data_IF_724912349904
#
_entry.id   IF_724912349904
#
_cell.length_a   1.000
_cell.length_b   1.000
_cell.length_c   1.000
_cell.angle_alpha   90.00
_cell.angle_beta   90.00
_cell.angle_gamma   90.00
#
_symmetry.space_group_name_H-M   'P 1'
#
loop_
_entity.id
_entity.type
_entity.pdbx_description
1 polymer ?
#
# COMPACT_ATOMS: atom_id res chain seq x y z
N UNK A 1 -3.57 -17.44 -6.88
CA UNK A 1 -4.29 -16.19 -6.94
C UNK A 1 -4.02 -15.15 -6.19
N UNK A 2 -3.82 -14.22 -5.76
CA UNK A 2 -3.28 -13.40 -4.69
C UNK A 2 -4.21 -12.40 -3.96
N UNK A 3 -5.14 -11.63 -5.76
CA UNK A 3 -6.08 -10.92 -4.89
C UNK A 3 -6.91 -11.27 -6.41
N UNK A 4 -8.37 -11.17 -5.76
CA UNK A 4 -9.59 -11.40 -6.58
C UNK A 4 -10.60 -10.40 -5.71
N UNK A 5 -11.01 -9.33 -6.65
CA UNK A 5 -11.53 -7.77 -6.15
C UNK A 5 -12.79 -8.15 -7.55
N UNK A 6 -14.07 -7.65 -6.84
CA UNK A 6 -15.45 -7.94 -7.78
C UNK A 6 -16.14 -7.12 -6.30
N UNK A 7 -16.07 -5.53 -6.37
CA UNK A 7 -17.22 -4.54 -5.88
C UNK A 7 -17.68 -3.80 -6.38
N UNK A 8 -18.68 -3.21 -5.69
CA UNK A 8 -19.26 -2.27 -5.85
C UNK A 8 -19.30 -1.20 -4.76
N UNK A 9 -19.25 -0.26 -4.83
CA UNK A 9 -19.62 1.44 -3.89
C UNK A 9 -20.08 2.50 -4.18
N UNK A 10 -21.17 2.70 -3.94
CA UNK A 10 -21.77 4.01 -4.11
C UNK A 10 -21.59 5.13 -3.77
N UNK A 11 -21.38 6.04 -4.12
CA UNK A 11 -20.97 7.52 -3.71
C UNK A 11 -22.17 8.18 -4.03
N UNK A 12 -22.58 9.63 -3.88
CA UNK A 12 -23.12 10.44 -4.60
C UNK A 12 -22.80 11.41 -5.87
N UNK A 13 -23.39 10.97 -6.97
CA UNK A 13 -23.11 11.42 -7.94
C UNK A 13 -21.76 10.33 -8.49
N UNK A 14 -21.41 9.05 -7.62
CA UNK A 14 -20.44 8.03 -8.72
C UNK A 14 -20.58 6.52 -8.28
N UNK A 15 -20.43 5.51 -8.85
CA UNK A 15 -20.19 4.33 -8.65
C UNK A 15 -18.80 3.53 -8.68
N UNK A 16 -18.08 3.06 -8.15
CA UNK A 16 -17.15 2.12 -8.16
C UNK A 16 -17.50 0.67 -8.64
N UNK A 17 -17.53 0.27 -9.72
CA UNK A 17 -17.80 -1.25 -9.87
C UNK A 17 -16.14 -1.61 -10.43
N UNK A 18 -15.32 -2.59 -9.41
CA UNK A 18 -14.62 -2.81 -10.13
C UNK A 18 -13.93 -4.46 -9.63
N UNK A 19 -13.90 -4.53 -10.54
CA UNK A 19 -13.51 -5.83 -11.01
C UNK A 19 -12.07 -5.95 -11.58
N UNK A 20 -11.18 -6.67 -10.98
CA UNK A 20 -9.85 -7.03 -11.10
C UNK A 20 -9.35 -8.53 -10.58
N UNK A 21 -8.86 -9.57 -10.71
CA UNK A 21 -7.84 -10.49 -10.23
C UNK A 21 -6.32 -9.58 -10.37
N UNK A 22 -5.13 -10.00 -9.59
CA UNK A 22 -3.86 -10.29 -9.95
C UNK A 22 -3.36 -11.50 -9.12
N UNK A 23 -2.01 -11.79 -9.66
CA UNK A 23 -1.03 -13.07 -9.15
C UNK A 23 -0.51 -12.23 -8.16
N UNK A 24 0.79 -12.94 -8.23
CA UNK A 24 2.19 -12.21 -7.74
C UNK A 24 2.61 -11.57 -8.48
N UNK A 25 2.61 -9.94 -8.62
CA UNK A 25 2.76 -8.63 -9.80
C UNK A 25 2.14 -7.71 -9.48
N UNK A 26 2.67 -7.01 -10.09
CA UNK A 26 3.28 -5.28 -9.57
C UNK A 26 1.72 -4.72 -10.65
N UNK A 27 0.89 -4.15 -10.28
CA UNK A 27 -0.37 -3.61 -11.15
C UNK A 27 -0.67 -2.24 -10.82
N UNK A 28 -0.52 -1.56 -12.18
CA UNK A 28 -0.67 0.01 -11.66
C UNK A 28 -2.49 -0.05 -12.17
N UNK A 29 -2.57 0.88 -11.11
CA UNK A 29 -4.10 0.98 -11.11
C UNK A 29 -3.65 2.97 -12.01
N UNK A 30 -4.18 3.52 -13.24
CA UNK A 30 -4.20 4.45 -13.57
C UNK A 30 -5.46 4.84 -14.11
N UNK A 31 -6.02 6.45 -14.47
CA UNK A 31 -7.09 7.33 -14.40
C UNK A 31 -6.68 8.45 -14.27
N UNK A 32 -7.71 9.18 -14.58
CA UNK A 32 -8.14 10.75 -14.00
C UNK A 32 -8.39 10.98 -12.50
N UNK A 33 -7.81 11.88 -11.82
CA UNK A 33 -8.25 11.99 -10.26
C UNK A 33 -10.07 12.08 -10.50
N UNK A 34 -10.55 11.15 -9.52
CA UNK A 34 -11.64 11.15 -8.97
C UNK A 34 -12.20 9.77 -9.30
N UNK A 35 -11.54 9.18 -10.44
CA UNK A 35 -12.12 8.19 -11.16
C UNK A 35 -12.09 6.63 -9.98
N UNK A 36 -11.49 7.14 -8.96
CA UNK A 36 -12.18 5.50 -7.59
C UNK A 36 -10.79 4.81 -7.60
N UNK A 37 -9.52 5.33 -8.25
CA UNK A 37 -8.56 4.24 -7.57
C UNK A 37 -8.10 4.41 -6.55
N UNK A 38 -7.96 5.70 -5.55
CA UNK A 38 -7.63 5.53 -3.88
C UNK A 38 -9.11 5.28 -3.31
N UNK A 39 -10.33 4.89 -3.66
CA UNK A 39 -11.55 4.32 -3.19
C UNK A 39 -11.50 2.53 -3.31
N UNK A 40 -10.94 2.65 -4.38
CA UNK A 40 -10.12 0.88 -4.61
C UNK A 40 -9.54 0.30 -3.39
N UNK A 41 -8.44 0.80 -3.20
CA UNK A 41 -7.68 0.87 -2.30
C UNK A 41 -7.69 0.83 -0.59
N UNK A 42 -8.19 1.86 -0.53
CA UNK A 42 -9.70 1.64 0.57
C UNK A 42 -10.21 0.93 0.81
N UNK A 43 -11.32 0.33 -0.23
CA UNK A 43 -12.03 -0.71 0.32
C UNK A 43 -11.41 -2.44 0.22
N UNK A 44 -10.00 -2.27 0.02
CA UNK A 44 -9.36 -3.63 -0.19
C UNK A 44 -8.85 -3.67 1.37
N UNK A 45 -8.23 -2.42 1.94
CA UNK A 45 -7.97 -2.24 3.21
C UNK A 45 -8.73 -2.62 4.01
N UNK A 46 -9.95 -2.36 3.84
CA UNK A 46 -11.18 -2.13 4.90
C UNK A 46 -11.01 -0.79 5.90
N UNK A 47 -10.77 0.62 5.24
CA UNK A 47 -10.85 2.01 5.78
C UNK A 47 -12.74 1.77 5.10
N UNK A 48 -12.91 1.77 4.34
CA UNK A 48 -13.84 1.44 3.43
C UNK A 48 -14.78 0.36 3.07
N UNK A 49 -16.32 -0.17 3.85
CA UNK A 49 -16.93 -0.77 3.37
C UNK A 49 -17.34 -0.85 1.89
N UNK A 50 -16.99 -1.92 0.87
CA UNK A 50 -18.05 -1.64 -0.13
C UNK A 50 -19.30 -1.86 0.05
N UNK A 51 -20.05 -1.83 -1.09
CA UNK A 51 -21.95 -2.05 -0.57
C UNK A 51 -22.25 -3.42 -1.13
N UNK A 52 -21.27 -4.36 -2.26
CA UNK A 52 -21.98 -5.71 -2.82
C UNK A 52 -20.76 -6.38 -3.21
N UNK A 53 -20.76 -7.03 -3.29
CA UNK A 53 -19.38 -7.75 -3.62
C UNK A 53 -18.37 -8.70 -3.09
N UNK A 54 -17.30 -8.80 -3.61
CA UNK A 54 -15.98 -9.82 -2.33
C UNK A 54 -14.54 -9.66 -2.77
N UNK A 55 -14.19 -9.50 -2.12
CA UNK A 55 -12.57 -9.47 -2.04
C UNK A 55 -12.01 -10.47 -1.47
N UNK A 56 -11.25 -11.31 -2.20
CA UNK A 56 -9.91 -12.18 -1.35
C UNK A 56 -8.96 -11.64 -1.83
N UNK A 57 -8.15 -12.21 -1.11
CA UNK A 57 -6.45 -11.65 -0.62
C UNK A 57 -6.19 -13.20 -0.07
N UNK A 58 -4.93 -13.71 -0.89
CA UNK A 58 -4.48 -14.97 -0.72
C UNK A 58 -5.00 -16.00 0.12
N UNK A 59 -6.24 -16.46 -0.49
CA UNK A 59 -7.65 -17.10 -0.11
C UNK A 59 -8.22 -17.09 0.98
N UNK A 60 -7.82 -15.54 1.44
CA UNK A 60 -8.52 -15.09 2.67
C UNK A 60 -9.58 -13.80 2.01
N UNK A 61 -10.63 -14.59 2.75
CA UNK A 61 -11.93 -13.73 2.13
C UNK A 61 -12.29 -11.96 3.24
N UNK A 62 -11.25 -11.65 2.69
CA UNK A 62 -11.51 -10.11 3.54
C UNK A 62 -13.23 -9.00 3.42
N UNK A 63 -13.74 -9.32 2.37
CA UNK A 63 -15.32 -8.78 2.58
C UNK A 63 -16.02 -9.93 1.68
N UNK A 64 -17.17 -10.04 1.97
CA UNK A 64 -17.87 -10.75 0.81
C UNK A 64 -19.43 -10.51 1.34
N UNK A 65 -19.93 -9.70 0.54
CA UNK A 65 -21.54 -9.20 1.09
C UNK A 65 -22.51 -10.20 0.96
N UNK A 66 -22.63 -11.28 0.35
CA UNK A 66 -23.62 -12.33 0.40
C UNK A 66 -23.26 -13.37 1.66
N UNK A 67 -22.11 -13.72 1.92
CA UNK A 67 -21.71 -14.34 3.01
C UNK A 67 -21.60 -13.58 4.69
N UNK A 68 -21.78 -12.25 4.66
CA UNK A 68 -22.21 -11.45 5.58
C UNK A 68 -20.68 -11.28 6.25
N UNK A 69 -19.37 -11.41 5.38
CA UNK A 69 -18.07 -11.05 5.77
C UNK A 69 -17.31 -9.79 5.80
N UNK A 70 -16.99 -9.18 6.73
CA UNK A 70 -15.95 -8.13 6.42
C UNK A 70 -14.79 -7.73 7.82
N UNK A 71 -13.75 -8.38 7.61
CA UNK A 71 -13.07 -8.30 8.06
C UNK A 71 -12.11 -6.84 8.37
N UNK A 72 -12.01 -6.62 9.42
CA UNK A 72 -11.77 -4.98 10.27
C UNK A 72 -10.56 -4.85 9.42
N UNK A 73 -9.86 -3.80 9.01
CA UNK A 73 -8.14 -2.93 9.47
C UNK A 73 -7.11 -4.03 9.84
N UNK A 74 -7.28 -3.94 10.75
CA UNK A 74 -6.72 -4.56 11.78
C UNK A 74 -6.25 -6.53 11.34
N UNK A 75 -7.48 -6.99 11.08
CA UNK A 75 -7.45 -8.48 10.64
C UNK A 75 -7.04 -8.74 9.25
N UNK A 76 -6.97 -7.75 8.61
CA UNK A 76 -6.61 -7.62 7.01
C UNK A 76 -5.10 -8.00 6.95
N UNK A 77 -4.54 -8.86 6.64
CA UNK A 77 -2.99 -9.07 6.52
C UNK A 77 -2.68 -8.01 4.95
N UNK A 78 -2.78 -6.62 5.15
CA UNK A 78 -2.40 -5.72 3.94
C UNK A 78 -1.32 -4.55 4.35
N UNK A 79 -0.88 -3.74 3.50
CA UNK A 79 -0.58 -2.81 3.83
C UNK A 79 -1.16 -1.10 2.87
N UNK A 80 -0.98 -0.20 3.38
CA UNK A 80 -1.36 0.39 2.35
C UNK A 80 -0.69 2.06 2.51
N UNK A 81 -0.31 2.75 2.10
CA UNK A 81 1.11 3.41 2.08
C UNK A 81 -0.41 4.98 1.82
N UNK A 82 -0.62 5.55 2.04
CA UNK A 82 -1.18 7.09 2.17
C UNK A 82 -0.22 7.67 1.87
N UNK A 83 -0.56 8.90 0.59
CA UNK A 83 0.08 10.43 0.06
C UNK A 83 0.75 11.00 1.57
N UNK A 84 0.24 11.02 2.57
CA UNK A 84 1.09 11.91 3.73
C UNK A 84 1.41 10.78 4.85
N UNK A 85 2.01 10.08 4.56
CA UNK A 85 2.31 8.83 5.65
C UNK A 85 1.94 8.23 6.62
N UNK A 86 1.13 8.81 7.04
CA UNK A 86 0.61 8.65 8.22
C UNK A 86 1.52 7.91 8.95
N UNK A 87 2.48 8.62 9.49
CA UNK A 87 3.26 8.02 10.22
C UNK A 87 2.83 9.03 11.63
N UNK A 88 3.39 7.84 13.36
CA UNK A 88 2.75 8.00 14.48
C UNK A 88 3.88 9.37 15.04
N UNK A 89 2.79 10.67 15.01
CA UNK A 89 4.00 11.82 15.19
C UNK A 89 4.85 12.00 16.63
N UNK A 90 3.81 11.00 17.70
CA UNK A 90 4.35 10.74 19.01
C UNK A 90 5.30 9.54 19.34
N UNK A 91 5.82 8.99 18.13
CA UNK A 91 6.56 8.08 18.35
C UNK A 91 7.71 8.51 17.66
N UNK A 92 8.92 7.77 18.18
CA UNK A 92 10.42 7.84 17.54
C UNK A 92 10.20 7.06 16.03
N UNK A 93 11.13 7.07 15.27
CA UNK A 93 11.41 6.49 14.39
C UNK A 93 11.65 4.88 14.65
N UNK A 94 11.73 4.58 15.59
CA UNK A 94 12.43 2.99 16.09
C UNK A 94 10.74 2.42 16.29
N UNK A 95 9.54 3.28 17.14
CA UNK A 95 9.04 3.14 17.50
C UNK A 95 7.64 2.33 16.32
N UNK A 96 7.79 3.76 15.58
CA UNK A 96 7.47 3.79 14.63
C UNK A 96 7.23 2.40 13.34
N UNK A 97 8.25 2.07 12.96
CA UNK A 97 9.04 0.92 12.31
C UNK A 97 8.10 -0.47 13.41
N UNK A 98 8.64 -0.53 14.28
CA UNK A 98 8.39 -1.62 15.64
C UNK A 98 6.71 -1.85 15.78
N UNK A 99 5.88 -0.40 15.79
CA UNK A 99 4.50 -0.82 15.15
C UNK A 99 3.96 -1.71 14.46
N UNK A 100 4.80 -2.19 13.08
CA UNK A 100 4.30 -2.52 12.31
C UNK A 100 4.65 -3.96 12.30
N UNK A 101 5.64 -4.60 13.03
CA UNK A 101 5.93 -5.50 13.43
C UNK A 101 4.95 -6.51 14.28
N UNK A 102 4.00 -7.27 13.86
CA UNK A 102 2.98 -8.07 14.55
C UNK A 102 3.41 -9.35 14.86
N UNK A 103 4.32 -10.20 14.51
CA UNK A 103 4.53 -11.52 14.73
C UNK A 103 5.74 -11.95 15.34
N UNK A 104 6.50 -10.68 15.80
CA UNK A 104 7.99 -11.12 16.43
C UNK A 104 7.15 -11.47 18.52
N UNK A 105 7.64 -12.55 18.50
CA UNK A 105 6.92 -13.26 20.14
C UNK A 105 7.24 -12.11 21.11
N UNK A 106 8.37 -11.96 21.81
CA UNK A 106 8.53 -10.97 22.73
C UNK A 106 8.92 -9.54 22.26
N UNK A 107 9.10 -8.59 23.21
CA UNK A 107 9.52 -7.04 22.85
C UNK A 107 11.07 -6.85 22.45
N UNK A 108 11.71 -7.93 23.06
CA UNK A 108 13.01 -7.68 22.40
C UNK A 108 13.14 -7.99 20.92
N UNK A 109 12.97 -9.20 20.69
CA UNK A 109 12.77 -9.59 19.11
C UNK A 109 11.89 -8.40 18.18
N UNK A 110 10.69 -7.54 19.20
CA UNK A 110 10.71 -6.91 18.50
C UNK A 110 11.46 -5.38 17.87
N UNK A 111 11.77 -5.77 18.96
CA UNK A 111 12.82 -3.88 18.41
C UNK A 111 14.18 -5.14 17.99
N UNK A 112 14.52 -6.05 17.73
CA UNK A 112 15.67 -6.48 16.86
C UNK A 112 15.24 -6.43 15.60
N UNK A 113 13.96 -6.69 15.30
CA UNK A 113 13.78 -6.88 13.99
C UNK A 113 13.31 -5.49 13.27
N UNK A 114 12.71 -4.47 14.02
CA UNK A 114 12.83 -2.94 13.55
C UNK A 114 14.00 -2.56 13.35
N UNK A 115 15.36 -2.95 14.27
CA UNK A 115 16.54 -2.20 14.20
C UNK A 115 16.86 -2.74 12.42
N UNK A 116 17.00 -3.91 12.79
CA UNK A 116 17.13 -4.93 11.12
C UNK A 116 16.49 -3.97 9.92
N UNK A 117 15.16 -3.68 9.94
CA UNK A 117 14.78 -2.72 8.67
C UNK A 117 14.94 -1.13 8.73
N UNK A 118 15.22 -0.55 10.15
CA UNK A 118 16.39 0.70 9.96
C UNK A 118 17.32 0.31 9.34
N UNK A 119 18.07 -0.29 9.48
CA UNK A 119 19.14 -0.51 8.92
C UNK A 119 18.97 -0.91 7.26
N UNK A 120 18.16 -1.79 6.72
CA UNK A 120 17.72 -1.68 5.26
C UNK A 120 17.36 -0.75 4.37
N UNK A 121 16.81 0.52 5.11
CA UNK A 121 16.12 1.44 4.78
C UNK A 121 16.54 2.71 5.24
N UNK A 122 18.28 2.43 5.78
CA UNK A 122 19.31 3.55 5.75
C UNK A 122 18.87 4.88 6.96
N UNK A 123 17.99 4.13 8.40
CA UNK A 123 17.69 5.36 8.87
C UNK A 123 18.08 4.52 10.15
N UNK A 124 18.93 3.95 10.23
CA UNK A 124 19.28 3.75 11.94
C UNK A 124 20.04 4.90 12.87
N UNK A 125 20.96 6.13 11.92
CA UNK A 125 21.15 7.24 12.55
C UNK A 125 20.01 8.14 13.00
N UNK A 126 18.92 7.53 12.76
CA UNK A 126 17.97 8.48 13.00
C UNK A 126 16.62 7.76 13.65
N UNK A 127 17.42 6.44 14.32
CA UNK A 127 16.34 6.20 15.30
C UNK A 127 15.30 6.36 16.66
N UNK A 128 16.26 7.27 17.21
CA UNK A 128 15.74 8.39 18.31
C UNK A 128 14.87 9.36 17.95
N UNK A 129 14.79 9.76 16.53
CA UNK A 129 13.93 10.74 15.91
C UNK A 129 12.49 11.06 16.26
N UNK A 130 12.16 11.58 16.28
CA UNK A 130 10.48 12.07 16.21
C UNK A 130 10.13 12.46 14.47
N UNK A 131 9.39 12.10 13.72
CA UNK A 131 8.60 12.44 13.04
C UNK A 131 9.16 14.18 11.88
N UNK A 132 8.75 14.49 13.10
CA UNK A 132 8.61 15.82 12.84
C UNK A 132 10.42 17.08 12.39
N UNK A 133 11.11 15.99 12.80
CA UNK A 133 12.52 16.37 12.51
C UNK A 133 13.22 15.52 11.24
N UNK A 134 12.43 14.60 10.63
CA UNK A 134 12.94 14.30 9.27
C UNK A 134 12.57 14.87 8.12
N UNK A 135 13.24 14.47 6.98
CA UNK A 135 13.17 15.38 5.62
C UNK A 135 11.84 14.28 5.09
N UNK A 136 11.38 15.08 4.14
CA UNK A 136 10.06 14.23 3.48
C UNK A 136 10.36 12.85 2.72
N UNK A 137 11.69 12.62 2.39
CA UNK A 137 11.44 11.31 2.03
C UNK A 137 12.40 10.27 3.12
N UNK A 138 13.01 11.13 4.29
CA UNK A 138 12.71 10.18 5.58
C UNK A 138 11.84 9.52 5.85
N UNK A 139 11.13 10.71 6.25
CA UNK A 139 9.60 10.30 6.62
C UNK A 139 9.02 8.62 6.00
N UNK A 140 9.08 8.77 4.62
CA UNK A 140 8.82 8.43 3.05
C UNK A 140 9.52 7.04 3.80
N UNK A 141 10.64 7.02 3.57
CA UNK A 141 11.44 5.62 4.45
C UNK A 141 10.82 5.11 5.68
N UNK A 142 10.44 5.93 6.61
CA UNK A 142 10.41 5.45 7.88
C UNK A 142 8.51 4.97 7.54
N UNK A 143 7.85 4.92 6.69
CA UNK A 143 6.72 4.87 6.39
C UNK A 143 6.70 3.20 5.66
N UNK A 144 7.35 3.25 4.73
CA UNK A 144 8.07 2.03 3.86
C UNK A 144 8.69 0.99 5.21
N UNK A 145 9.43 1.60 5.83
CA UNK A 145 10.04 0.23 6.61
C UNK A 145 9.14 -0.16 7.52
N UNK A 146 7.78 0.37 7.97
CA UNK A 146 6.65 0.06 8.84
C UNK A 146 5.87 -0.75 8.12
N UNK A 147 6.08 -0.60 6.78
CA UNK A 147 5.05 -1.20 5.73
C UNK A 147 5.38 -2.75 5.80
N UNK A 148 6.73 -2.94 5.30
CA UNK A 148 7.64 -4.09 4.83
C UNK A 148 7.52 -5.04 6.28
N UNK A 149 7.67 -4.24 7.54
CA UNK A 149 7.67 -4.89 8.94
C UNK A 149 6.69 -5.35 9.06
N UNK A 150 5.48 -5.06 8.62
CA UNK A 150 4.05 -5.91 8.86
C UNK A 150 4.09 -7.28 8.16
N UNK A 151 4.92 -7.81 7.43
CA UNK A 151 4.57 -8.50 6.29
C UNK A 151 3.35 -8.51 5.82
N UNK A 152 2.99 -8.02 5.05
CA UNK A 152 1.67 -7.71 4.56
C UNK A 152 1.56 -8.84 3.38
N UNK A 153 0.19 -9.19 3.50
CA UNK A 153 0.00 -10.42 2.01
C UNK A 153 -0.16 -9.58 0.74
N UNK A 154 -0.54 -8.27 0.33
CA UNK A 154 -0.44 -7.39 -0.65
C UNK A 154 0.16 -6.13 -0.05
N UNK A 155 0.80 -5.20 -0.68
CA UNK A 155 1.14 -4.18 -0.83
C UNK A 155 -0.01 -3.07 -1.65
N UNK A 156 -0.03 -2.33 -1.29
CA UNK A 156 -0.32 -0.82 -1.89
C UNK A 156 -0.07 0.45 -1.37
N UNK A 157 -0.15 1.20 -2.61
CA UNK A 157 0.70 3.04 -2.72
C UNK A 157 -0.36 3.39 -3.51
N UNK A 158 -0.92 4.45 -2.65
CA UNK A 158 -1.86 5.87 -3.67
C UNK A 158 -0.81 6.60 -3.42
N UNK A 159 -0.54 7.01 -4.60
CA UNK A 159 0.30 8.16 -5.05
C UNK A 159 1.33 8.34 -4.39
N UNK A 160 2.32 7.72 -3.85
CA UNK A 160 3.64 7.90 -3.52
C UNK A 160 4.38 8.60 -3.71
N UNK A 161 4.39 9.53 -5.15
CA UNK A 161 5.87 10.01 -5.79
C UNK A 161 4.79 11.59 -5.61
N UNK A 162 3.38 11.72 -5.66
CA UNK A 162 2.38 12.72 -6.29
C UNK A 162 3.17 14.32 -5.64
N UNK A 163 3.97 14.37 -4.43
CA UNK A 163 4.39 15.63 -4.06
C UNK A 163 5.86 15.60 -4.22
N UNK A 164 6.89 14.90 -4.55
CA UNK A 164 7.96 14.86 -4.83
C UNK A 164 8.56 15.75 -5.40
N UNK A 165 9.95 16.35 -5.47
CA UNK A 165 10.70 16.99 -6.76
C UNK A 165 11.51 15.49 -7.17
N UNK A 166 11.67 16.10 -8.47
CA UNK A 166 12.60 14.80 -9.34
C UNK A 166 13.57 13.86 -8.93
N UNK A 167 14.34 14.89 -7.93
CA UNK A 167 15.74 13.99 -7.38
C UNK A 167 15.15 12.91 -6.17
N UNK A 168 13.88 13.25 -5.40
CA UNK A 168 13.16 12.66 -4.41
C UNK A 168 12.42 11.29 -4.89
N UNK A 169 11.36 11.42 -6.05
CA UNK A 169 11.27 10.41 -7.30
C UNK A 169 12.13 9.58 -7.26
N UNK A 170 13.56 9.67 -7.86
CA UNK A 170 14.46 8.94 -8.23
C UNK A 170 15.33 8.10 -7.40
N UNK A 171 15.19 8.74 -5.97
CA UNK A 171 15.72 8.06 -4.89
C UNK A 171 14.70 6.72 -4.33
N UNK A 172 13.45 7.14 -4.50
CA UNK A 172 12.41 6.59 -4.32
C UNK A 172 12.31 5.41 -4.80
N UNK A 173 12.11 5.23 -6.29
CA UNK A 173 11.71 4.74 -7.17
C UNK A 173 12.59 3.63 -7.18
N UNK A 174 13.76 4.01 -6.68
CA UNK A 174 14.65 2.55 -6.72
C UNK A 174 14.63 1.89 -5.29
N UNK A 175 14.27 2.32 -4.13
CA UNK A 175 13.99 2.14 -3.08
C UNK A 175 12.58 1.37 -3.05
N UNK A 176 11.83 1.77 -3.79
CA UNK A 176 10.20 0.35 -4.41
C UNK A 176 10.96 -0.46 -5.02
N UNK A 177 11.50 -0.34 -5.94
CA UNK A 177 12.27 -1.62 -7.11
C UNK A 177 12.74 -2.41 -6.45
N UNK A 178 13.93 -2.35 -5.26
CA UNK A 178 14.99 -2.92 -4.28
C UNK A 178 13.71 -4.01 -3.37
N UNK A 179 12.61 -2.66 -2.86
CA UNK A 179 11.49 -3.37 -1.67
C UNK A 179 10.91 -4.73 -2.80
N UNK A 180 10.36 -5.15 -4.03
CA UNK A 180 9.29 -5.34 -4.98
C UNK A 180 10.54 -6.54 -5.10
N UNK A 181 11.62 -6.24 -5.34
CA UNK A 181 12.34 -7.89 -6.02
C UNK A 181 12.74 -8.53 -4.55
N UNK A 182 12.68 -7.96 -3.17
CA UNK A 182 12.63 -8.97 -2.29
C UNK A 182 11.40 -9.41 -1.62
N UNK A 183 10.14 -9.03 -1.72
CA UNK A 183 9.05 -9.41 -1.41
C UNK A 183 7.94 -10.06 -1.85
N UNK A 184 8.27 -10.53 -3.51
CA UNK A 184 7.25 -11.04 -4.13
C UNK A 184 6.33 -11.31 -4.05
N UNK A 185 5.31 -10.34 -3.82
CA UNK A 185 4.17 -9.89 -3.28
C UNK A 185 3.17 -9.57 -4.48
N UNK A 186 2.01 -9.14 -4.19
CA UNK A 186 0.80 -8.60 -4.97
C UNK A 186 1.25 -7.22 -4.90
N UNK A 187 1.40 -6.42 -5.57
CA UNK A 187 1.80 -4.57 -5.40
C UNK A 187 0.67 -4.11 -6.26
N UNK A 188 -0.77 -3.24 -5.58
CA UNK A 188 -1.27 -2.30 -6.28
C UNK A 188 -0.62 -1.20 -6.21
N UNK A 189 -0.55 -0.43 -6.80
CA UNK A 189 0.50 1.34 -7.52
C UNK A 189 -0.67 1.98 -7.82
N UNK A 190 -1.31 2.85 -7.45
CA UNK A 190 -2.00 3.86 -7.95
C UNK A 190 -1.10 5.14 -8.43
N UNK A 191 -1.06 5.55 -9.73
CA UNK A 191 -0.59 7.07 -10.36
C UNK A 191 -1.32 7.59 -11.23
N UNK A 192 -1.32 8.91 -11.86
CA UNK A 192 -1.71 9.54 -12.79
C UNK A 192 -0.35 9.45 -13.62
N UNK A 193 0.76 9.08 -13.43
CA UNK A 193 2.05 9.33 -14.08
C UNK A 193 2.40 7.58 -15.23
N UNK A 194 2.18 7.63 -16.22
CA UNK A 194 2.32 6.53 -17.02
C UNK A 194 3.85 6.17 -16.81
N UNK A 195 4.77 7.29 -16.83
CA UNK A 195 6.38 6.43 -16.88
C UNK A 195 6.23 5.86 -15.55
N UNK A 196 6.05 6.54 -14.79
CA UNK A 196 6.07 6.04 -13.36
C UNK A 196 5.42 4.74 -13.28
N UNK A 197 4.50 4.56 -14.05
CA UNK A 197 3.67 3.19 -13.97
C UNK A 197 4.50 2.01 -14.99
N UNK A 198 4.89 2.48 -15.95
CA UNK A 198 5.72 2.08 -16.90
C UNK A 198 6.82 1.06 -16.23
N UNK A 199 7.62 1.69 -15.24
CA UNK A 199 8.82 1.54 -14.53
C UNK A 199 8.86 0.41 -13.62
N UNK A 200 7.22 1.08 -12.79
CA UNK A 200 7.20 0.31 -11.40
C UNK A 200 6.64 -1.23 -11.88
N UNK A 201 5.69 -1.10 -12.39
CA UNK A 201 4.72 -1.93 -12.70
C UNK A 201 4.70 -2.88 -14.03
N UNK A 202 4.33 -4.26 -13.71
CA UNK A 202 4.18 -5.20 -15.22
C UNK A 202 2.93 -5.73 -15.65
N UNK A 203 1.96 -4.75 -15.35
CA UNK A 203 0.58 -4.52 -15.70
C UNK A 203 -0.26 -3.07 -15.57
N UNK A 204 -0.62 -2.54 -16.25
CA UNK A 204 -1.30 -1.57 -16.12
C UNK A 204 -2.98 -1.99 -16.51
N UNK A 205 -3.66 -1.11 -15.60
CA UNK A 205 -5.27 -1.31 -15.56
C UNK A 205 -5.54 0.68 -15.56
N UNK A 206 -6.27 0.83 -16.87
CA UNK A 206 -6.77 2.33 -16.75
C UNK A 206 -8.13 2.08 -16.06
N UNK A 207 -8.44 3.06 -15.03
CA UNK A 207 -9.64 3.17 -14.78
C UNK A 207 -10.42 4.41 -15.09
N UNK A 208 -11.58 4.63 -15.45
CA UNK A 208 -12.56 5.41 -15.71
C UNK A 208 -13.54 4.95 -15.29
N UNK A 209 -14.46 6.17 -14.51
CA UNK A 209 -15.57 6.30 -13.64
C UNK A 209 -16.00 4.95 -13.40
N UNK A 210 -14.87 4.94 -12.56
CA UNK A 210 -15.26 3.85 -11.21
C UNK A 210 -15.06 2.44 -12.11
N UNK A 211 -14.92 2.13 -13.51
CA UNK A 211 -14.03 0.39 -13.71
C UNK A 211 -13.01 0.59 -14.52
N UNK A 212 -12.37 -0.51 -14.57
CA UNK A 212 -11.59 -1.45 -15.55
C UNK A 212 -11.87 -0.73 -16.57
N UNK A 213 -11.36 -0.24 -17.81
CA UNK A 213 -11.48 0.36 -18.98
C UNK A 213 -10.82 -0.79 -20.14
N UNK A 214 -9.27 -0.61 -19.97
CA UNK A 214 -8.21 -1.15 -20.59
C UNK A 214 -7.24 -1.76 -19.35
N UNK A 215 -6.67 -3.13 -19.47
CA UNK A 215 -5.68 -3.96 -19.26
C UNK A 215 -4.17 -4.04 -20.32
N UNK A 216 -3.13 -3.45 -20.22
CA UNK A 216 -2.03 -4.20 -20.83
C UNK A 216 -0.69 -3.86 -19.59
N UNK A 217 0.17 -4.62 -20.61
CA UNK A 217 0.90 -5.04 -19.53
C UNK A 217 2.66 -4.33 -20.70
#
# INVERSE_FOLDING_TARGET
MSLVLDIKKRYPGFVLDMQLEAGEERVALLGASGCGKSCTLRCIAGVETPDEGKIVVNGVTFFDSAAGINLSPQERKCALLFQNYQLFPNMTVADNVCAGVKDAGDAAARKKLAERYLGIFGLADFADRYPARLSGGQQQRVALARMVAAHPGIFMFDEPMSALDSYLKSALEQNMLDLFDVCNRTVLYVSHDIDEACRLCQRICVMHDGHVEETGS
#
